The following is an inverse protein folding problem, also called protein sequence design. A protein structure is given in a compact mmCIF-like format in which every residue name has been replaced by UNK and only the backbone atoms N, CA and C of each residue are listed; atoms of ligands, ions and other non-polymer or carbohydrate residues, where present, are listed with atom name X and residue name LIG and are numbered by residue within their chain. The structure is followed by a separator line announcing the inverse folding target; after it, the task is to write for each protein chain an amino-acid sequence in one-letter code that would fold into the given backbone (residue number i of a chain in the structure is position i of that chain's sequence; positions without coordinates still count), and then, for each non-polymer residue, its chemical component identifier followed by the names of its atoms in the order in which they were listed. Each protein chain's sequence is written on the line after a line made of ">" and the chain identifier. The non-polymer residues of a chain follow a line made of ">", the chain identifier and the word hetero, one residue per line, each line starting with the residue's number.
data_IF_569524994173
#
_entry.id   IF_569524994173
#
_cell.length_a   1.000
_cell.length_b   1.000
_cell.length_c   1.000
_cell.angle_alpha   90.00
_cell.angle_beta   90.00
_cell.angle_gamma   90.00
#
_symmetry.space_group_name_H-M   'P 1'
#
loop_
_entity.id
_entity.type
_entity.pdbx_description
1 polymer ?
#
# COMPACT_ATOMS: atom_id res chain seq x y z
N UNK A 1 -16.75 -13.54 25.05
CA UNK A 1 -15.13 -13.22 24.40
C UNK A 1 -15.13 -14.90 23.26
N UNK A 2 -14.72 -15.06 21.95
CA UNK A 2 -14.62 -16.03 21.00
C UNK A 2 -13.39 -16.54 20.91
N UNK A 3 -13.06 -17.16 20.93
CA UNK A 3 -11.58 -18.30 20.77
C UNK A 3 -10.95 -17.50 19.68
N UNK A 4 -11.46 -17.26 18.25
CA UNK A 4 -11.00 -16.18 17.59
C UNK A 4 -10.59 -14.84 18.19
N UNK A 5 -11.41 -14.30 18.65
CA UNK A 5 -10.79 -12.51 19.38
C UNK A 5 -9.63 -12.80 20.37
N UNK A 6 -9.56 -14.24 21.35
CA UNK A 6 -8.32 -14.62 21.89
C UNK A 6 -6.98 -14.35 21.39
N UNK A 7 -7.07 -15.12 20.15
CA UNK A 7 -5.81 -15.81 19.35
C UNK A 7 -5.39 -14.79 18.19
N UNK A 8 -6.55 -13.80 18.13
CA UNK A 8 -6.20 -12.89 16.76
C UNK A 8 -4.93 -11.80 16.92
N UNK A 9 -3.71 -11.92 16.63
CA UNK A 9 -2.35 -11.20 16.42
C UNK A 9 -2.32 -10.63 15.29
N UNK A 10 -2.80 -10.98 14.59
CA UNK A 10 -2.38 -11.37 12.93
C UNK A 10 -2.35 -9.07 13.06
N UNK A 11 -1.11 -9.56 12.29
CA UNK A 11 -0.84 -7.98 11.94
C UNK A 11 -0.93 -7.31 10.25
N UNK A 12 -1.79 -8.50 9.41
CA UNK A 12 -2.45 -8.34 7.78
C UNK A 12 -3.72 -8.77 7.94
N UNK A 13 -5.00 -7.72 7.26
CA UNK A 13 -5.97 -8.73 6.88
C UNK A 13 -6.17 -9.86 6.01
N UNK A 14 -5.18 -10.18 5.64
CA UNK A 14 -4.87 -11.43 4.95
C UNK A 14 -4.46 -12.63 6.04
N UNK A 15 -4.14 -12.47 6.78
CA UNK A 15 -3.53 -13.26 8.43
C UNK A 15 -4.53 -13.79 8.94
N UNK A 16 -5.72 -12.85 9.19
CA UNK A 16 -7.11 -12.47 9.78
C UNK A 16 -7.77 -13.36 9.38
N UNK A 17 -8.13 -13.39 7.97
CA UNK A 17 -8.82 -14.38 7.07
C UNK A 17 -8.81 -15.76 7.44
N UNK A 18 -6.95 -15.88 7.43
CA UNK A 18 -6.25 -16.97 7.35
C UNK A 18 -6.89 -18.13 8.41
N UNK A 19 -6.61 -16.95 9.51
CA UNK A 19 -6.37 -17.66 11.12
C UNK A 19 -7.83 -18.07 11.25
N UNK A 20 -9.00 -17.45 11.13
CA UNK A 20 -10.36 -17.73 11.02
C UNK A 20 -10.90 -18.60 10.07
N UNK A 21 -10.23 -18.57 8.87
CA UNK A 21 -10.41 -19.97 7.88
C UNK A 21 -10.32 -21.34 9.09
N UNK A 22 -8.76 -21.35 9.36
CA UNK A 22 -7.86 -22.74 10.06
C UNK A 22 -8.57 -22.82 10.92
N UNK A 23 -8.97 -21.96 11.59
CA UNK A 23 -9.93 -22.14 13.19
C UNK A 23 -11.09 -22.68 12.81
N UNK A 24 -11.76 -22.75 11.22
CA UNK A 24 -13.25 -23.34 11.15
C UNK A 24 -12.84 -24.68 10.53
N UNK A 25 -11.71 -24.70 9.82
CA UNK A 25 -11.32 -26.15 8.77
C UNK A 25 -10.19 -26.09 8.75
N UNK A 26 -9.48 -26.65 9.79
CA UNK A 26 -8.42 -27.30 10.37
C UNK A 26 -7.87 -28.31 9.06
N UNK A 27 -6.59 -28.20 8.91
CA UNK A 27 -6.08 -29.23 7.79
C UNK A 27 -5.89 -30.08 8.45
N UNK A 28 -5.87 -31.22 7.64
CA UNK A 28 -6.11 -32.89 7.95
C UNK A 28 -4.66 -33.59 7.27
N UNK A 29 -4.35 -32.74 6.65
CA UNK A 29 -2.53 -33.37 6.17
C UNK A 29 -1.90 -33.39 6.60
N UNK A 30 -0.84 -34.25 7.19
CA UNK A 30 -0.23 -34.57 8.23
C UNK A 30 1.25 -33.49 7.82
N UNK A 31 1.69 -33.83 6.61
CA UNK A 31 2.65 -33.26 6.30
C UNK A 31 2.50 -31.78 6.26
N UNK A 32 1.33 -31.08 6.03
CA UNK A 32 1.36 -29.60 5.63
C UNK A 32 0.99 -29.30 7.20
N UNK A 33 0.47 -30.02 8.40
CA UNK A 33 0.91 -29.89 9.64
C UNK A 33 2.15 -29.70 9.82
N UNK A 34 3.31 -30.81 9.27
CA UNK A 34 4.93 -30.55 10.03
C UNK A 34 5.36 -29.81 9.30
N UNK A 35 4.93 -29.49 8.38
CA UNK A 35 5.49 -27.80 7.27
C UNK A 35 5.23 -26.82 7.76
N UNK A 36 4.42 -26.36 8.67
CA UNK A 36 3.60 -25.39 9.63
C UNK A 36 4.15 -25.69 10.52
N UNK A 37 4.63 -26.44 11.54
CA UNK A 37 5.29 -26.45 12.64
C UNK A 37 6.73 -26.93 12.67
N UNK A 38 7.31 -26.98 11.61
CA UNK A 38 8.88 -26.73 11.22
C UNK A 38 9.39 -25.18 10.70
N UNK A 39 8.30 -24.33 10.35
CA UNK A 39 8.35 -22.99 10.00
C UNK A 39 8.13 -22.43 11.54
N UNK A 40 7.19 -22.50 12.59
CA UNK A 40 6.95 -22.10 13.59
C UNK A 40 7.83 -22.25 14.55
N UNK A 41 8.43 -23.37 14.16
CA UNK A 41 9.90 -23.54 15.42
C UNK A 41 10.80 -22.77 15.17
N UNK A 42 11.25 -22.66 14.12
CA UNK A 42 12.46 -21.93 13.62
C UNK A 42 11.86 -20.13 13.86
N UNK A 43 10.46 -19.80 13.88
CA UNK A 43 10.05 -18.46 14.46
C UNK A 43 10.64 -18.37 15.53
N UNK A 44 10.35 -19.31 16.51
CA UNK A 44 9.77 -19.30 18.18
C UNK A 44 11.71 -19.42 18.46
N UNK A 45 12.18 -19.99 17.33
CA UNK A 45 13.89 -20.27 18.24
C UNK A 45 14.56 -18.81 17.73
N UNK A 46 13.90 -18.59 16.77
CA UNK A 46 15.27 -17.11 16.39
C UNK A 46 14.17 -15.55 16.23
N UNK A 47 13.97 -15.61 17.47
CA UNK A 47 13.41 -14.03 17.73
C UNK A 47 13.51 -12.76 16.62
N UNK A 48 15.14 -12.44 16.21
CA UNK A 48 15.15 -11.70 15.17
C UNK A 48 14.73 -12.09 14.03
N UNK A 49 14.93 -12.66 13.53
CA UNK A 49 14.35 -13.30 12.20
C UNK A 49 12.01 -12.92 12.43
N UNK A 50 12.13 -13.61 13.35
CA UNK A 50 10.48 -13.44 13.59
C UNK A 50 10.09 -11.60 13.08
N UNK A 51 10.84 -11.03 14.79
CA UNK A 51 10.38 -9.55 14.50
C UNK A 51 10.49 -8.87 12.91
N UNK A 52 11.79 -9.12 12.29
CA UNK A 52 11.71 -8.61 10.81
C UNK A 52 10.76 -9.21 10.07
N UNK A 53 10.61 -10.22 9.43
CA UNK A 53 9.08 -10.88 9.02
C UNK A 53 7.76 -9.92 9.41
N UNK A 54 7.80 -10.01 11.22
CA UNK A 54 6.62 -9.11 11.30
C UNK A 54 6.70 -7.59 10.67
N UNK A 55 7.38 -7.36 11.26
CA UNK A 55 7.72 -5.83 10.81
C UNK A 55 7.07 -5.10 9.23
N UNK A 56 7.88 -6.28 8.34
CA UNK A 56 7.62 -5.89 6.86
C UNK A 56 5.73 -6.30 6.25
N UNK A 57 5.49 -7.67 6.93
CA UNK A 57 3.90 -8.50 6.91
C UNK A 57 3.37 -7.32 7.11
N UNK A 58 3.88 -6.08 8.52
CA UNK A 58 3.02 -5.09 8.94
C UNK A 58 2.18 -3.97 8.33
N UNK A 59 3.77 -3.66 7.07
CA UNK A 59 3.60 -2.52 6.30
C UNK A 59 3.25 -2.49 5.49
N UNK A 60 2.70 -3.97 4.61
CA UNK A 60 2.11 -4.79 3.54
C UNK A 60 1.02 -3.85 3.92
N UNK A 61 0.22 -3.41 2.21
CA UNK A 61 -1.34 -3.19 1.91
C UNK A 61 -2.11 -4.27 1.75
N UNK A 62 -3.29 -3.88 2.05
CA UNK A 62 -4.31 -5.43 1.48
C UNK A 62 -4.24 -6.08 0.11
N UNK A 63 -3.45 -7.14 -0.33
CA UNK A 63 -3.38 -7.36 -1.51
C UNK A 63 -4.45 -7.18 -2.22
N UNK A 64 -5.84 -7.96 -1.66
CA UNK A 64 -6.98 -8.40 -2.08
C UNK A 64 -7.80 -7.30 -2.86
N UNK A 65 -7.77 -6.06 -2.19
CA UNK A 65 -7.85 -4.86 -3.02
C UNK A 65 -7.22 -4.47 -4.34
N UNK A 66 -5.72 -4.51 -4.52
CA UNK A 66 -4.96 -4.62 -5.65
C UNK A 66 -4.64 -5.47 -5.78
N UNK A 67 -5.14 -6.60 -6.12
CA UNK A 67 -5.58 -7.54 -7.59
C UNK A 67 -6.85 -7.35 -7.81
N UNK A 68 -7.67 -6.69 -7.23
CA UNK A 68 -9.00 -6.36 -8.25
C UNK A 68 -8.67 -5.05 -9.33
N UNK A 69 -7.29 -4.63 -8.90
CA UNK A 69 -7.03 -3.91 -10.55
C UNK A 69 -6.94 -4.77 -11.56
N UNK A 70 -6.45 -6.29 -11.52
CA UNK A 70 -6.22 -6.47 -12.87
C UNK A 70 -7.11 -7.70 -13.42
N UNK A 71 -8.47 -7.27 -12.26
CA UNK A 71 -9.80 -7.79 -12.62
C UNK A 71 -10.97 -7.11 -13.55
N UNK A 72 -10.60 -5.69 -12.98
CA UNK A 72 -11.61 -5.07 -13.37
C UNK A 72 -10.94 -3.71 -14.21
N UNK A 73 -10.78 -3.09 -15.21
CA UNK A 73 -11.02 -2.26 -15.79
C UNK A 73 -11.06 -1.03 -15.79
N UNK A 74 -10.78 -0.05 -15.05
CA UNK A 74 -11.30 1.32 -14.81
C UNK A 74 -11.89 1.84 -16.52
N UNK A 75 -12.96 2.38 -16.34
CA UNK A 75 -13.91 3.04 -17.44
C UNK A 75 -13.68 4.38 -17.56
N UNK A 76 -14.36 4.91 -18.81
CA UNK A 76 -12.97 6.01 -19.14
C UNK A 76 -14.25 7.04 -18.51
N UNK A 77 -15.32 7.30 -17.97
CA UNK A 77 -16.62 8.33 -17.16
C UNK A 77 -16.41 7.72 -15.38
N UNK A 78 -15.11 7.47 -14.85
CA UNK A 78 -15.08 6.90 -13.42
C UNK A 78 -15.74 8.60 -12.94
N UNK A 79 -16.53 8.21 -11.56
CA UNK A 79 -16.09 9.30 -10.88
C UNK A 79 -15.25 9.62 -10.09
N UNK A 80 -14.99 10.56 -9.41
CA UNK A 80 -13.95 11.45 -8.41
C UNK A 80 -13.81 10.19 -7.36
N UNK A 81 -14.54 9.48 -6.55
CA UNK A 81 -14.31 8.38 -5.55
C UNK A 81 -13.88 7.66 -6.06
N UNK A 82 -14.44 6.87 -7.21
CA UNK A 82 -13.58 5.76 -8.57
C UNK A 82 -12.34 6.02 -8.59
N UNK A 83 -12.39 6.77 -9.11
CA UNK A 83 -10.70 7.33 -9.14
C UNK A 83 -9.83 7.79 -8.12
N UNK A 84 -10.13 8.16 -7.11
CA UNK A 84 -9.27 7.97 -5.96
C UNK A 84 -8.90 6.93 -5.92
N UNK A 85 -9.99 6.23 -5.05
CA UNK A 85 -10.04 3.93 -5.34
C UNK A 85 -8.66 3.17 -6.00
N UNK A 86 -9.18 4.22 -7.11
CA UNK A 86 -8.05 3.14 -7.88
C UNK A 86 -6.56 3.58 -7.59
N UNK A 87 -6.21 5.33 -7.76
CA UNK A 87 -4.76 5.44 -7.64
C UNK A 87 -4.30 5.26 -6.08
N UNK A 88 -5.39 4.71 -5.06
CA UNK A 88 -5.01 4.20 -3.75
C UNK A 88 -3.94 2.91 -3.94
N UNK A 89 -5.08 2.04 -4.79
CA UNK A 89 -4.69 0.84 -5.32
C UNK A 89 -3.33 0.88 -5.83
N UNK A 90 -3.42 1.78 -6.67
CA UNK A 90 -2.26 1.94 -7.43
C UNK A 90 -0.75 2.26 -6.81
N UNK A 91 -0.80 3.55 -5.82
CA UNK A 91 0.14 3.44 -4.94
C UNK A 91 0.46 2.59 -4.01
N UNK A 92 -0.35 1.65 -3.39
CA UNK A 92 -0.67 0.67 -2.32
C UNK A 92 0.32 -0.09 -3.55
N UNK A 93 0.08 -1.02 -4.49
CA UNK A 93 0.59 -1.89 -5.62
C UNK A 93 2.33 -1.46 -5.46
N UNK A 94 2.86 -0.38 -5.97
CA UNK A 94 3.94 0.67 -5.83
C UNK A 94 4.74 -0.06 -4.18
N UNK A 95 3.67 0.16 -3.29
CA UNK A 95 4.30 -0.07 -1.76
C UNK A 95 4.90 -1.44 -1.61
N UNK A 96 3.55 -2.45 -2.15
CA UNK A 96 4.41 -3.88 -2.38
C UNK A 96 5.31 -4.42 -2.83
N UNK A 97 5.54 -3.76 -4.11
CA UNK A 97 6.87 -3.77 -5.28
C UNK A 97 8.32 -3.59 -4.39
N UNK A 98 8.01 -2.14 -3.67
CA UNK A 98 9.11 -2.04 -2.38
C UNK A 98 9.46 -2.80 -1.85
N UNK A 99 8.03 -3.69 -0.87
CA UNK A 99 9.08 -4.25 0.18
C UNK A 99 9.24 -6.22 -0.33
N UNK A 100 8.88 -5.97 -1.80
CA UNK A 100 9.51 -7.25 -2.03
C UNK A 100 10.83 -7.78 -1.71
N UNK A 101 11.72 -6.94 -2.63
CA UNK A 101 13.08 -7.38 -2.07
C UNK A 101 13.73 -7.94 -0.69
N UNK A 102 13.32 -6.70 0.32
CA UNK A 102 13.24 -6.98 1.56
C UNK A 102 13.05 -8.25 2.30
N UNK A 103 11.56 -8.44 1.78
CA UNK A 103 11.24 -9.44 2.03
C UNK A 103 11.75 -10.93 1.33
N UNK A 104 12.42 -11.07 0.29
CA UNK A 104 12.97 -12.45 -0.55
C UNK A 104 14.04 -12.00 0.54
N UNK A 105 14.92 -11.44 0.75
CA UNK A 105 16.26 -11.10 1.53
C UNK A 105 15.82 -12.04 2.60
N UNK A 106 14.88 -11.69 4.21
CA UNK A 106 14.48 -11.93 4.96
C UNK A 106 14.03 -13.98 4.91
N UNK A 107 12.90 -13.98 3.59
CA UNK A 107 13.00 -15.03 3.49
C UNK A 107 13.95 -16.35 3.40
N UNK A 108 14.97 -15.77 2.49
CA UNK A 108 16.37 -16.88 2.47
C UNK A 108 17.26 -17.50 3.38
N UNK A 109 16.68 -16.23 4.58
CA UNK A 109 17.44 -16.58 5.82
C UNK A 109 16.71 -18.19 6.23
N UNK A 110 15.74 -18.24 5.97
CA UNK A 110 14.60 -19.76 6.46
C UNK A 110 14.95 -20.99 6.00
N UNK A 111 15.33 -21.64 6.71
CA UNK A 111 15.51 -23.28 6.21
C UNK A 111 14.06 -23.99 6.09
N UNK A 112 13.02 -23.70 6.37
CA UNK A 112 11.75 -24.27 6.37
C UNK A 112 11.53 -24.53 4.81
N UNK A 113 10.87 -25.88 4.78
CA UNK A 113 9.85 -26.34 3.05
C UNK A 113 9.48 -24.68 1.93
N UNK A 114 8.28 -24.01 2.89
CA UNK A 114 7.45 -22.95 2.78
C UNK A 114 7.84 -21.65 2.76
N UNK A 115 9.37 -21.75 3.61
CA UNK A 115 10.00 -20.53 2.80
C UNK A 115 11.24 -20.57 1.88
N UNK A 116 11.45 -21.78 1.45
CA UNK A 116 11.98 -22.17 0.34
C UNK A 116 11.22 -22.28 -0.90
N UNK A 117 9.99 -22.32 -0.99
CA UNK A 117 8.88 -22.48 -1.88
C UNK A 117 8.85 -20.66 -2.45
N UNK A 118 8.61 -20.38 -1.75
CA UNK A 118 8.15 -19.15 -1.35
C UNK A 118 9.61 -18.22 -2.07
N UNK A 119 10.58 -18.07 -1.93
CA UNK A 119 11.83 -17.82 -2.25
C UNK A 119 12.22 -18.35 -3.86
N UNK A 120 11.44 -19.85 -4.40
CA UNK A 120 11.89 -19.68 -5.59
C UNK A 120 10.60 -19.28 -6.45
N UNK A 121 9.61 -19.33 -5.79
CA UNK A 121 8.30 -18.46 -6.61
C UNK A 121 9.09 -16.73 -6.93
N UNK A 122 9.68 -15.86 -5.99
CA UNK A 122 9.77 -14.43 -5.73
C UNK A 122 11.34 -14.88 -6.95
N UNK A 123 11.92 -15.79 -7.05
CA UNK A 123 13.21 -15.20 -7.88
C UNK A 123 13.32 -15.62 -9.40
N UNK A 124 11.40 -16.61 -9.61
CA UNK A 124 11.07 -16.46 -11.05
C UNK A 124 10.84 -15.23 -11.54
N UNK A 125 10.01 -14.38 -10.19
CA UNK A 125 9.23 -13.22 -10.69
C UNK A 125 10.02 -12.01 -10.67
N UNK A 126 11.30 -11.74 -10.07
CA UNK A 126 11.81 -10.87 -9.50
C UNK A 126 12.20 -9.90 -10.66
N UNK A 127 12.55 -10.05 -12.01
CA UNK A 127 12.59 -9.12 -13.23
C UNK A 127 11.06 -8.52 -13.88
N UNK A 128 10.22 -9.30 -13.75
CA UNK A 128 9.10 -8.45 -13.66
C UNK A 128 8.54 -7.04 -12.78
N UNK A 129 8.76 -7.94 -11.67
CA UNK A 129 8.26 -6.72 -10.53
C UNK A 129 9.17 -6.09 -10.18
N UNK A 130 10.41 -6.20 -10.67
CA UNK A 130 11.32 -4.74 -11.05
C UNK A 130 11.32 -4.14 -12.27
N UNK A 131 11.07 -4.39 -13.26
CA UNK A 131 10.62 -3.86 -14.60
C UNK A 131 9.11 -2.99 -14.75
N UNK A 132 8.08 -3.37 -13.88
CA UNK A 132 6.90 -3.05 -13.15
C UNK A 132 6.89 -1.98 -12.43
N UNK A 133 7.86 -1.87 -11.06
CA UNK A 133 8.36 -1.04 -10.32
C UNK A 133 9.08 0.53 -11.20
N UNK A 134 10.02 -0.23 -11.95
CA UNK A 134 10.85 1.15 -12.48
C UNK A 134 9.60 2.34 -13.46
N UNK A 135 8.49 0.93 -14.76
CA UNK A 135 7.97 1.79 -14.83
C UNK A 135 6.84 2.62 -14.26
N UNK A 136 6.45 1.77 -12.59
CA UNK A 136 5.74 3.19 -11.90
C UNK A 136 6.32 4.35 -11.54
N UNK A 137 7.77 3.83 -11.27
CA UNK A 137 8.56 5.01 -10.72
C UNK A 137 8.72 6.25 -11.90
N UNK A 138 8.57 5.66 -13.63
CA UNK A 138 8.73 6.58 -13.97
C UNK A 138 7.62 7.62 -14.31
N UNK A 139 6.47 7.12 -14.22
CA UNK A 139 5.18 8.03 -13.87
C UNK A 139 4.72 8.58 -12.40
N UNK A 140 4.80 7.98 -11.78
CA UNK A 140 4.47 7.85 -9.99
C UNK A 140 5.31 8.83 -9.26
N UNK A 141 4.98 10.08 -8.69
CA UNK A 141 6.05 11.07 -7.80
C UNK A 141 6.70 9.62 -7.12
N UNK A 142 7.72 9.62 -6.61
CA UNK A 142 8.31 9.13 -5.52
C UNK A 142 7.46 9.38 -3.92
N UNK A 143 7.11 10.92 -3.30
CA UNK A 143 6.65 11.28 -2.35
C UNK A 143 5.15 10.75 -1.31
N UNK A 144 4.59 10.44 -2.92
CA UNK A 144 3.35 9.74 -2.39
C UNK A 144 3.08 8.87 -1.36
N UNK A 145 2.79 8.51 -0.39
CA UNK A 145 2.71 8.28 0.76
C UNK A 145 1.14 7.35 0.50
N UNK A 146 0.40 5.98 1.03
CA UNK A 146 -0.80 5.77 0.69
C UNK A 146 -1.52 6.21 2.29
N UNK A 147 -2.44 6.77 2.05
CA UNK A 147 -3.23 7.26 2.74
C UNK A 147 -3.01 8.83 3.53
N UNK A 148 -1.71 9.50 3.23
CA UNK A 148 -1.47 10.36 3.59
C UNK A 148 -1.42 11.72 2.74
N UNK A 149 -1.63 11.61 1.77
CA UNK A 149 -1.51 12.32 0.70
C UNK A 149 -3.16 12.69 0.01
N UNK A 150 -4.05 11.99 0.70
CA UNK A 150 -5.50 12.54 0.14
C UNK A 150 -6.11 12.59 1.15
N UNK A 151 -6.13 13.03 2.82
CA UNK A 151 -6.70 13.63 3.80
C UNK A 151 -6.58 14.72 3.84
N UNK A 152 -4.86 14.82 4.17
CA UNK A 152 -4.63 16.56 4.70
C UNK A 152 -4.25 17.63 3.78
N UNK A 153 -3.93 17.40 2.36
CA UNK A 153 -4.11 18.04 0.96
C UNK A 153 -4.89 18.03 0.28
N UNK A 154 -5.80 18.94 -0.22
CA UNK A 154 -6.67 19.16 -1.39
C UNK A 154 -5.94 19.48 -2.59
N UNK A 155 -4.21 19.38 -2.53
CA UNK A 155 -3.25 19.50 -3.46
C UNK A 155 -2.56 17.89 -3.68
N UNK A 156 -3.05 17.36 -3.11
CA UNK A 156 -1.50 15.69 -2.56
C UNK A 156 -1.90 14.79 -3.51
N UNK A 157 -3.66 14.67 -3.83
CA UNK A 157 -4.37 14.52 -5.32
C UNK A 157 -3.66 14.82 -6.61
N UNK A 158 -3.35 15.85 -6.96
CA UNK A 158 -2.67 16.49 -8.25
C UNK A 158 -0.94 16.35 -8.76
N UNK A 159 -0.32 16.17 -7.47
CA UNK A 159 0.86 15.53 -7.39
C UNK A 159 1.71 13.98 -7.43
N UNK A 160 0.36 13.26 -7.45
CA UNK A 160 0.08 11.63 -7.70
C UNK A 160 1.01 11.43 -9.00
N UNK A 161 1.12 11.78 -9.81
CA UNK A 161 1.82 11.74 -11.18
C UNK A 161 2.41 12.82 -11.43
N UNK A 162 3.80 12.12 -11.58
CA UNK A 162 5.03 13.22 -12.41
C UNK A 162 4.58 14.24 -13.19
N UNK A 163 5.20 15.22 -12.70
CA UNK A 163 5.55 16.45 -14.21
C UNK A 163 6.22 16.11 -14.99
N UNK A 164 5.99 16.56 -15.86
CA UNK A 164 6.51 16.26 -17.53
C UNK A 164 5.62 14.79 -18.27
N UNK A 165 5.15 14.29 -17.36
CA UNK A 165 4.71 13.08 -17.94
C UNK A 165 3.22 13.35 -18.76
N UNK A 166 2.65 14.53 -18.50
CA UNK A 166 1.50 14.72 -19.58
C UNK A 166 1.18 15.97 -19.30
N UNK A 167 1.51 16.95 -20.25
CA UNK A 167 1.40 18.07 -20.60
C UNK A 167 -0.10 19.09 -20.64
N UNK A 168 -1.22 18.14 -20.54
CA UNK A 168 -2.27 19.04 -20.67
C UNK A 168 -2.69 18.96 -18.90
N UNK A 169 -2.09 17.59 -18.12
CA UNK A 169 -2.30 17.89 -16.75
C UNK A 169 -1.82 18.76 -15.97
N UNK A 170 0.01 19.10 -16.35
CA UNK A 170 0.73 20.11 -16.07
C UNK A 170 -0.07 21.48 -16.30
N UNK A 171 -0.64 21.66 -17.31
CA UNK A 171 -1.17 22.86 -17.66
C UNK A 171 -2.63 23.16 -16.56
N UNK A 172 -3.60 22.39 -16.58
CA UNK A 172 -4.65 21.91 -16.02
C UNK A 172 -4.30 22.37 -13.75
N UNK A 173 -2.40 21.86 -13.59
CA UNK A 173 -2.28 21.87 -12.43
C UNK A 173 -1.95 23.48 -12.68
N UNK A 174 -1.00 23.72 -13.29
CA UNK A 174 -0.77 25.49 -13.29
C UNK A 174 -1.65 26.13 -12.81
N UNK A 175 -2.78 26.49 -14.00
CA UNK A 175 -4.30 26.89 -14.25
C UNK A 175 -4.63 27.04 -12.81
N UNK A 176 -4.40 26.04 -11.97
CA UNK A 176 -5.32 25.41 -10.62
C UNK A 176 -4.54 26.37 -9.34
N UNK A 177 -3.16 26.25 -9.72
CA UNK A 177 -2.54 26.69 -8.35
C UNK A 177 -2.57 28.57 -8.79
N UNK A 178 -3.07 28.77 -9.89
CA UNK A 178 -2.94 30.34 -10.16
C UNK A 178 -4.36 30.51 -9.68
N UNK A 179 -5.17 29.97 -9.85
CA UNK A 179 -6.61 30.18 -9.25
C UNK A 179 -6.92 30.24 -7.79
N UNK A 180 -5.96 29.25 -7.16
CA UNK A 180 -6.16 29.15 -5.58
C UNK A 180 -5.45 30.39 -4.84
N UNK A 181 -3.99 30.98 -5.26
CA UNK A 181 -3.40 31.64 -4.75
C UNK A 181 -4.05 33.21 -5.25
N UNK A 182 -4.82 33.48 -6.24
CA UNK A 182 -6.05 34.46 -6.27
C UNK A 182 -7.08 34.50 -5.72
N UNK A 183 -7.34 33.13 -4.75
CA UNK A 183 -8.69 33.25 -4.01
C UNK A 183 -7.86 33.34 -2.33
N UNK A 184 -6.84 32.89 -2.26
CA UNK A 184 -6.05 32.84 -0.67
C UNK A 184 -6.10 34.55 -0.24
N UNK A 185 -5.22 35.38 -2.12
CA UNK A 185 -5.06 36.69 -1.85
C UNK A 185 -6.23 37.17 -1.77
N UNK A 186 -7.31 37.06 -1.98
CA UNK A 186 -9.00 37.83 -1.90
C UNK A 186 -9.51 37.41 -0.55
N UNK A 187 -9.01 36.29 -0.23
CA UNK A 187 -9.71 36.01 1.61
C UNK A 187 -9.02 36.69 2.29
N UNK A 188 -7.32 36.80 2.08
CA UNK A 188 -6.38 37.99 3.01
C UNK A 188 -6.92 38.78 2.74
N UNK A 189 -7.16 39.76 2.01
CA UNK A 189 -8.19 40.91 1.46
C UNK A 189 -9.21 41.53 2.38
N UNK A 190 -10.33 40.58 2.43
CA UNK A 190 -11.38 40.34 3.23
C UNK A 190 -10.92 40.37 4.24
N UNK A 191 -10.21 39.80 4.96
CA UNK A 191 -9.82 39.47 6.34
C UNK A 191 -9.34 40.30 6.83
N UNK A 192 -8.43 41.27 6.16
CA UNK A 192 -7.70 42.94 6.79
C UNK A 192 -8.88 43.70 6.90
N UNK A 193 -10.12 43.47 5.50
CA UNK A 193 -11.43 44.82 5.54
C UNK A 193 -12.22 44.44 7.20
N UNK A 194 -12.49 43.24 6.95
CA UNK A 194 -13.29 42.67 8.21
C UNK A 194 -12.43 43.39 9.88
N UNK A 195 -11.19 43.33 9.77
CA UNK A 195 -10.83 43.44 11.08
C UNK A 195 -10.63 45.20 11.07
N UNK A 196 -10.63 46.01 9.74
CA UNK A 196 -10.85 47.38 10.26
C UNK A 196 -12.00 47.45 10.27
N UNK A 197 -13.03 46.68 9.99
CA UNK A 197 -13.88 46.91 10.26
C UNK A 197 -15.01 46.69 11.88
N UNK A 198 -14.21 45.79 12.11
CA UNK A 198 -14.67 45.23 13.88
C UNK A 198 -13.71 46.68 14.84
N UNK A 199 -12.86 47.45 14.57
CA UNK A 199 -11.83 48.45 15.66
C UNK A 199 -12.61 49.62 15.00
N UNK A 200 -13.58 50.44 14.70
CA UNK A 200 -14.44 51.22 14.39
C UNK A 200 -15.65 51.54 14.44
#
# INVERSE_FOLDING_TARGET
>A
MTLFGLLNQCSSEAGVRLLRSNLFQPPREIDLINERLELLEELVTDVNKYSSIRSIIARMPELDSILSLCIKRPEIDCTLTQLESLINKIVALRQVLQLLPSLHEILQQFTSKICREAVAMFTKNVNSSCLLLEMMMLVLNSDVVPRLALKENKFGKFSVIREDVNGLLDMARTTFREYVEKLENEISILRQERFYNCLV
#
